data_IF_657068062049
#
_entry.id   IF_657068062049
#
_cell.length_a   1.000
_cell.length_b   1.000
_cell.length_c   1.000
_cell.angle_alpha   90.00
_cell.angle_beta   90.00
_cell.angle_gamma   90.00
#
_symmetry.space_group_name_H-M   'P 1'
#
loop_
_entity.id
_entity.type
_entity.pdbx_description
1 polymer ?
#
# COMPACT_ATOMS: atom_id res chain seq x y z
N UNK A 1 -9.08 -12.67 -19.38
CA UNK A 1 -8.55 -11.47 -18.19
C UNK A 1 -9.96 -10.96 -17.65
N UNK A 2 -10.01 -10.28 -18.13
CA UNK A 2 -11.99 -9.87 -17.73
C UNK A 2 -12.28 -10.21 -16.34
N UNK A 3 -12.81 -11.41 -17.15
CA UNK A 3 -13.33 -12.69 -16.06
C UNK A 3 -12.93 -12.96 -14.84
N UNK A 4 -11.57 -13.22 -14.68
CA UNK A 4 -10.21 -13.64 -13.53
C UNK A 4 -10.25 -12.13 -12.80
N UNK A 5 -10.19 -10.95 -13.10
CA UNK A 5 -10.23 -9.63 -12.66
C UNK A 5 -11.57 -9.34 -11.94
N UNK A 6 -12.59 -9.14 -12.53
CA UNK A 6 -13.89 -9.53 -11.84
C UNK A 6 -13.94 -10.40 -10.66
N UNK A 7 -13.41 -11.69 -10.94
CA UNK A 7 -13.60 -12.46 -10.04
C UNK A 7 -12.73 -12.50 -8.53
N UNK A 8 -11.71 -11.67 -8.95
CA UNK A 8 -10.60 -11.47 -7.95
C UNK A 8 -10.29 -9.98 -7.32
N UNK A 9 -10.89 -9.42 -8.22
CA UNK A 9 -10.78 -7.93 -7.81
C UNK A 9 -10.95 -7.09 -6.13
N UNK A 10 -12.61 -7.94 -5.95
CA UNK A 10 -12.72 -7.76 -5.00
C UNK A 10 -12.15 -8.22 -3.42
N UNK A 11 -11.71 -9.47 -3.58
CA UNK A 11 -10.70 -10.00 -2.47
C UNK A 11 -9.33 -9.55 -2.46
N UNK A 12 -8.88 -9.14 -3.41
CA UNK A 12 -7.73 -8.14 -3.55
C UNK A 12 -7.69 -7.01 -3.17
N UNK A 13 -9.01 -6.29 -3.41
CA UNK A 13 -9.30 -4.37 -2.45
C UNK A 13 -9.59 -4.86 -1.07
N UNK A 14 -9.69 -6.26 -0.61
CA UNK A 14 -10.42 -6.36 0.79
C UNK A 14 -8.67 -6.65 1.23
N UNK A 15 -8.24 -7.60 1.07
CA UNK A 15 -6.73 -8.35 1.49
C UNK A 15 -5.98 -7.26 1.81
N UNK A 16 -5.38 -6.64 -0.12
CA UNK A 16 -4.72 -5.65 -0.15
C UNK A 16 -4.81 -4.03 0.68
N UNK A 17 -6.11 -4.04 0.90
CA UNK A 17 -6.09 -2.64 1.85
C UNK A 17 -6.29 -2.75 3.20
N UNK A 18 -6.65 -3.96 3.72
CA UNK A 18 -6.37 -4.17 5.27
C UNK A 18 -4.78 -4.22 5.10
N UNK A 19 -4.37 -4.63 4.59
CA UNK A 19 -2.78 -4.70 5.12
C UNK A 19 -2.16 -3.36 5.15
N UNK A 20 -2.77 -2.59 3.76
CA UNK A 20 -2.54 -1.81 3.87
C UNK A 20 -2.88 -0.42 4.83
N UNK A 21 -4.00 -0.62 5.58
CA UNK A 21 -4.84 -0.33 6.40
C UNK A 21 -3.73 -0.54 7.91
N UNK A 22 -3.00 -1.34 8.22
CA UNK A 22 -2.18 -1.49 9.22
C UNK A 22 -1.06 -0.48 9.31
N UNK A 23 -0.86 -0.09 8.12
CA UNK A 23 0.07 1.45 8.53
C UNK A 23 -0.08 2.47 9.39
N UNK A 24 -1.56 2.58 9.94
CA UNK A 24 -1.71 3.47 11.06
C UNK A 24 -1.29 3.09 12.38
N UNK A 25 -0.76 1.97 12.36
CA UNK A 25 0.08 1.71 14.07
C UNK A 25 1.19 2.77 13.62
N UNK A 26 1.99 3.58 12.63
CA UNK A 26 2.89 4.35 12.20
C UNK A 26 2.11 5.85 12.81
N UNK A 27 0.76 6.19 12.95
CA UNK A 27 0.30 6.75 13.22
C UNK A 27 -0.15 6.89 14.84
N UNK A 28 -0.47 5.81 15.36
CA UNK A 28 -0.83 6.32 16.95
C UNK A 28 0.03 5.11 17.75
N UNK A 29 1.23 4.84 16.87
CA UNK A 29 1.83 4.08 18.21
C UNK A 29 3.32 4.14 17.17
N UNK A 30 3.65 4.99 17.09
CA UNK A 30 5.22 5.60 15.88
C UNK A 30 6.24 5.38 16.56
N UNK A 31 6.40 5.11 18.05
CA UNK A 31 8.11 4.37 17.99
C UNK A 31 7.90 2.70 18.10
N UNK A 32 6.84 1.92 18.76
CA UNK A 32 6.83 0.67 18.42
C UNK A 32 6.74 0.59 16.74
N UNK A 33 6.38 1.32 15.99
CA UNK A 33 6.35 0.71 14.37
C UNK A 33 7.41 0.89 13.97
N UNK A 34 7.97 2.35 14.42
CA UNK A 34 9.23 2.23 13.63
C UNK A 34 10.46 1.70 14.44
N UNK A 35 10.59 1.30 15.78
CA UNK A 35 11.52 0.69 16.36
C UNK A 35 11.52 -1.32 15.93
N UNK A 36 10.36 -1.55 16.45
CA UNK A 36 9.94 -2.71 16.46
C UNK A 36 9.40 -3.37 14.94
N UNK A 37 8.78 -2.81 14.17
CA UNK A 37 8.47 -2.85 12.93
C UNK A 37 9.31 -2.74 11.69
N UNK A 38 9.63 -1.71 11.88
CA UNK A 38 10.83 -1.27 10.52
C UNK A 38 11.79 -1.36 11.25
N UNK A 39 12.10 -2.17 12.39
CA UNK A 39 13.66 -2.30 12.80
C UNK A 39 14.81 -0.78 12.50
N UNK A 40 13.81 0.43 12.77
CA UNK A 40 14.78 1.47 13.00
C UNK A 40 15.06 2.46 14.08
N UNK A 41 15.99 3.10 13.95
CA UNK A 41 16.33 4.21 15.59
C UNK A 41 15.06 5.26 15.72
N UNK A 42 14.24 5.36 16.33
CA UNK A 42 13.21 6.56 16.41
C UNK A 42 14.39 7.57 17.05
N UNK A 43 13.80 9.13 16.31
CA UNK A 43 14.30 9.87 16.39
C UNK A 43 12.78 11.25 16.03
N UNK A 44 12.38 12.03 17.40
CA UNK A 44 11.45 12.58 18.05
C UNK A 44 11.03 13.37 17.22
N UNK A 45 11.97 14.09 16.54
CA UNK A 45 12.14 15.13 15.18
C UNK A 45 11.25 14.71 14.06
N UNK A 46 11.06 13.35 13.74
CA UNK A 46 10.36 13.03 12.75
C UNK A 46 8.79 12.47 13.00
N UNK A 47 8.78 12.86 14.25
CA UNK A 47 7.14 12.35 14.73
C UNK A 47 5.77 13.02 13.66
N UNK A 48 5.91 14.14 13.50
CA UNK A 48 4.56 14.20 12.65
C UNK A 48 4.54 13.70 11.28
N UNK A 49 5.58 13.51 10.54
CA UNK A 49 5.89 12.82 9.26
C UNK A 49 5.85 11.18 9.57
N UNK A 50 6.12 10.94 10.39
CA UNK A 50 5.69 9.22 10.41
C UNK A 50 4.46 9.12 10.75
N UNK A 51 3.56 9.62 11.60
CA UNK A 51 2.50 9.66 12.12
C UNK A 51 1.47 10.21 10.96
N UNK A 52 1.63 11.51 10.06
CA UNK A 52 0.95 11.89 9.20
C UNK A 52 1.30 10.55 8.28
N UNK A 53 2.39 10.38 7.40
CA UNK A 53 2.36 8.86 6.47
C UNK A 53 1.87 8.21 6.73
N UNK A 54 1.79 7.22 8.55
CA UNK A 54 0.93 6.42 9.07
C UNK A 54 -0.57 6.29 8.46
N UNK A 55 -1.08 7.95 8.81
CA UNK A 55 -2.65 8.00 8.49
C UNK A 55 -3.04 7.51 7.50
N UNK A 56 -2.07 8.75 6.41
CA UNK A 56 -2.13 9.02 5.04
C UNK A 56 -2.62 7.33 4.45
N UNK A 57 -1.65 6.69 4.54
CA UNK A 57 -1.32 5.10 3.72
C UNK A 57 -2.51 3.94 4.33
N UNK A 58 -2.84 4.47 5.41
CA UNK A 58 -4.13 3.81 6.97
C UNK A 58 -5.40 4.18 5.82
N UNK A 59 -5.63 5.09 5.58
CA UNK A 59 -7.04 6.13 5.06
C UNK A 59 -6.84 5.24 3.52
N UNK A 60 -6.03 5.07 2.79
CA UNK A 60 -5.89 4.51 1.60
C UNK A 60 -6.25 3.05 1.50
N UNK A 61 -5.56 2.22 2.86
CA UNK A 61 -5.89 1.51 2.92
C UNK A 61 -7.81 0.75 3.12
N UNK A 62 -8.47 1.58 3.87
CA UNK A 62 -9.70 1.60 4.21
C UNK A 62 -10.61 2.32 2.88
N UNK A 63 -9.79 2.92 2.13
CA UNK A 63 -10.83 3.55 0.58
C UNK A 63 -10.43 1.93 -0.63
N UNK A 64 -9.76 1.41 -0.43
CA UNK A 64 -9.45 0.32 -0.89
C UNK A 64 -10.40 -0.52 -0.59
N UNK A 65 -10.79 -1.52 0.96
CA UNK A 65 -11.78 -1.89 0.94
C UNK A 65 -13.54 -1.45 0.78
N UNK A 66 -13.21 0.06 1.03
CA UNK A 66 -14.97 0.44 0.39
C UNK A 66 -14.92 0.62 -1.05
N UNK A 67 -13.82 0.32 -1.85
CA UNK A 67 -13.67 0.49 -3.55
C UNK A 67 -14.21 -1.24 -3.97
N UNK A 68 -13.92 -2.17 -2.93
CA UNK A 68 -14.25 -3.32 -3.30
C UNK A 68 -15.98 -3.59 -2.78
N UNK A 69 -16.82 -2.80 -2.36
CA UNK A 69 -17.96 -2.64 -2.01
C UNK A 69 -18.89 -1.47 -3.30
N UNK A 70 -17.98 -0.61 -3.32
CA UNK A 70 -18.63 0.37 -4.58
C UNK A 70 -17.57 0.74 -5.39
N UNK A 71 -18.29 -0.12 -6.59
CA UNK A 71 -17.46 0.09 -8.10
C UNK A 71 -17.19 1.11 -8.79
N UNK A 72 -17.69 2.22 -8.22
CA UNK A 72 -17.43 3.51 -9.02
C UNK A 72 -15.94 4.20 -8.24
N UNK A 73 -15.46 3.62 -7.33
CA UNK A 73 -14.19 3.69 -6.85
C UNK A 73 -13.05 3.06 -6.89
N UNK A 74 -13.20 2.10 -7.70
CA UNK A 74 -12.53 1.03 -8.38
C UNK A 74 -11.07 1.46 -8.96
N UNK A 75 -11.81 2.55 -10.17
CA UNK A 75 -10.65 2.99 -10.81
C UNK A 75 -9.80 4.11 -10.41
N UNK A 76 -10.74 5.20 -9.61
CA UNK A 76 -9.40 6.39 -9.24
C UNK A 76 -8.90 5.63 -8.09
N UNK A 77 -9.28 4.91 -7.13
CA UNK A 77 -8.89 4.38 -5.75
C UNK A 77 -7.65 2.90 -6.41
N UNK A 78 -8.00 2.53 -7.26
CA UNK A 78 -6.59 1.32 -7.90
C UNK A 78 -5.40 2.37 -9.09
N UNK A 79 -5.88 3.21 -9.30
CA UNK A 79 -5.02 4.40 -9.86
C UNK A 79 -4.05 5.19 -8.66
N UNK A 80 -4.54 5.75 -8.07
CA UNK A 80 -3.90 6.47 -7.22
C UNK A 80 -2.92 4.85 -6.15
N UNK A 81 -3.51 4.41 -5.68
CA UNK A 81 -2.71 2.90 -4.98
C UNK A 81 -2.02 2.40 -5.72
N UNK A 82 -1.75 2.31 -7.42
CA UNK A 82 -1.15 2.19 -7.86
C UNK A 82 0.39 3.13 -8.02
N UNK A 83 0.14 4.37 -8.08
CA UNK A 83 1.37 5.00 -8.14
C UNK A 83 2.07 5.59 -6.96
N UNK A 84 1.13 5.85 -5.85
CA UNK A 84 1.57 5.09 -4.54
C UNK A 84 2.69 4.19 -4.51
N UNK A 85 2.30 2.81 -4.21
CA UNK A 85 2.83 1.71 -4.12
C UNK A 85 3.91 1.55 -5.29
N UNK A 86 4.12 1.78 -6.43
CA UNK A 86 5.18 1.39 -7.52
C UNK A 86 6.22 2.56 -6.78
N UNK A 87 5.71 3.54 -6.73
CA UNK A 87 7.03 4.69 -5.82
C UNK A 87 7.34 4.12 -4.48
N UNK A 88 6.86 3.70 -3.60
CA UNK A 88 7.02 2.83 -2.45
C UNK A 88 8.40 1.40 -2.86
N UNK A 89 7.85 0.68 -4.49
CA UNK A 89 8.54 -0.10 -4.21
C UNK A 89 9.99 0.38 -5.05
N UNK A 90 9.80 1.20 -5.66
CA UNK A 90 11.14 1.91 -6.34
C UNK A 90 11.60 2.51 -5.06
N UNK A 91 11.29 3.46 -4.27
CA UNK A 91 12.22 3.61 -2.93
C UNK A 91 13.14 2.43 -2.84
N UNK A 92 12.13 1.54 -2.21
CA UNK A 92 12.94 0.55 -1.48
C UNK A 92 13.70 -0.28 -2.38
N UNK A 93 13.43 -0.80 -3.62
CA UNK A 93 14.87 -1.35 -4.22
C UNK A 93 16.15 -0.14 -4.81
N UNK A 94 15.95 0.86 -4.89
CA UNK A 94 16.92 1.88 -4.70
C UNK A 94 17.86 1.74 -3.57
N UNK A 95 17.19 1.56 -2.50
CA UNK A 95 17.64 1.34 -1.27
C UNK A 95 18.27 0.18 -0.72
N UNK A 96 17.93 -0.98 -1.55
CA UNK A 96 18.13 -2.84 -1.11
C UNK A 96 19.00 -2.77 -0.04
N UNK A 97 20.65 -2.16 -0.82
CA UNK A 97 21.84 -2.76 0.17
C UNK A 97 21.49 -1.51 1.63
N UNK A 98 21.09 -0.99 1.79
CA UNK A 98 21.03 -0.43 2.98
C UNK A 98 20.43 -0.91 3.74
N UNK A 99 20.71 -1.08 5.56
CA UNK A 99 20.26 -1.69 6.85
C UNK A 99 18.63 -1.55 6.90
N UNK A 100 18.38 -0.07 6.86
CA UNK A 100 17.08 0.62 6.64
C UNK A 100 16.20 0.28 5.77
N UNK A 101 16.61 -0.31 4.77
CA UNK A 101 15.31 -1.19 3.83
C UNK A 101 15.09 -2.03 4.48
N UNK A 102 15.67 -2.92 4.67
CA UNK A 102 14.81 -4.41 5.61
C UNK A 102 13.62 -4.54 5.83
N UNK A 103 13.68 -3.92 6.79
CA UNK A 103 11.90 -3.39 7.81
C UNK A 103 10.89 -3.24 6.66
N UNK A 104 11.21 -2.88 5.42
CA UNK A 104 10.42 -2.81 4.65
C UNK A 104 9.97 -3.41 3.02
N UNK A 105 10.95 -4.81 3.36
CA UNK A 105 10.43 -5.46 2.22
C UNK A 105 9.52 -6.07 1.89
N UNK A 106 9.12 -6.76 3.21
CA UNK A 106 7.47 -7.45 3.08
C UNK A 106 6.49 -6.69 2.86
N UNK A 107 6.01 -4.94 3.25
CA UNK A 107 5.50 -4.11 2.59
C UNK A 107 5.20 -3.79 1.34
N UNK A 108 6.92 -3.73 0.58
CA UNK A 108 7.22 -3.81 -0.79
C UNK A 108 6.81 -4.62 -1.21
N UNK A 109 6.82 -6.22 -1.04
CA UNK A 109 6.86 -7.21 -1.97
C UNK A 109 5.11 -6.98 -1.96
N UNK A 110 4.45 -6.82 -0.93
CA UNK A 110 2.68 -6.33 -0.86
C UNK A 110 2.43 -5.73 -2.21
N UNK A 111 3.07 -4.56 -2.31
CA UNK A 111 3.17 -3.53 -3.04
C UNK A 111 3.57 -3.43 -4.09
N UNK A 112 3.85 -4.26 -4.68
CA UNK A 112 4.58 -4.49 -5.79
C UNK A 112 3.45 -5.80 -6.14
N UNK A 113 2.89 -6.62 -5.69
CA UNK A 113 1.20 -7.42 -6.33
C UNK A 113 0.60 -6.59 -6.71
N UNK A 114 0.26 -5.82 -5.65
CA UNK A 114 -1.25 -4.43 -5.85
C UNK A 114 -0.98 -3.85 -6.88
N UNK A 115 0.83 -3.60 -7.15
CA UNK A 115 0.92 -2.91 -8.89
C UNK A 115 0.69 -3.53 -9.65
N UNK A 116 1.02 -4.66 -9.69
CA UNK A 116 1.02 -6.06 -10.93
C UNK A 116 -0.46 -6.38 -11.20
N UNK A 117 -1.50 -6.13 -10.49
CA UNK A 117 -2.44 -6.58 -10.36
C UNK A 117 -3.23 -5.08 -10.65
N UNK A 118 -2.83 -4.46 -10.75
CA UNK A 118 -3.22 -2.66 -10.88
C UNK A 118 -3.19 -3.06 -12.76
N UNK A 119 -2.06 -3.11 -12.85
CA UNK A 119 -1.83 -2.87 -14.57
C UNK A 119 -2.85 -4.07 -15.24
N UNK A 120 -2.98 -5.08 -14.76
CA UNK A 120 -3.71 -6.02 -16.01
C UNK A 120 -5.17 -5.57 -15.47
N UNK A 121 -5.75 -4.93 -14.61
CA UNK A 121 -7.19 -4.44 -14.08
C UNK A 121 -6.94 -3.10 -15.04
N UNK A 122 -6.43 -2.08 -15.41
CA UNK A 122 -6.13 -1.03 -16.34
C UNK A 122 -6.45 -1.99 -17.78
N UNK A 123 -5.50 -2.76 -18.08
CA UNK A 123 -5.76 -3.32 -19.12
C UNK A 123 -6.75 -4.28 -19.59
N UNK A 124 -7.20 -4.81 -18.71
CA UNK A 124 -8.77 -5.06 -18.70
C UNK A 124 -9.93 -4.34 -19.25
N UNK A 125 -10.08 -2.89 -18.64
CA UNK A 125 -10.32 -1.93 -18.86
C UNK A 125 -10.82 -1.53 -20.57
N UNK A 126 -9.14 -1.41 -21.22
CA UNK A 126 -8.99 -0.82 -22.45
C UNK A 126 -9.45 -1.84 -23.71
N UNK A 127 -10.13 -2.90 -23.39
CA UNK A 127 -10.46 -4.18 -24.38
C UNK A 127 -11.91 -3.83 -24.44
N UNK A 128 -12.70 -2.56 -23.85
CA UNK A 128 -14.19 -2.34 -23.77
C UNK A 128 -14.22 -1.34 -25.00
#
# INVERSE_FOLDING_TARGET
>A
MKKFIDKTIKPLLIIGGAGTALAGVNAFFPVFAVENVQGLEWYQDYTIFVQHWGIMVSLMGVMMIGAAFKESWRFPIMLYSALEKAFMVFLVLSNINYSFSQGFLVPATMDAIIVIYSIFYFWSLRKE
#
